data_IF_763723916720
#
_entry.id   IF_763723916720
#
_cell.length_a   1.000
_cell.length_b   1.000
_cell.length_c   1.000
_cell.angle_alpha   90.00
_cell.angle_beta   90.00
_cell.angle_gamma   90.00
#
_symmetry.space_group_name_H-M   'P 1'
#
loop_
_entity.id
_entity.type
_entity.pdbx_description
1 polymer ?
#
# COMPACT_ATOMS: atom_id res chain seq x y z
N UNK A 1 -19.98 12.90 -0.76
CA UNK A 1 -18.50 12.60 -0.51
C UNK A 1 -17.64 12.32 -1.18
N UNK A 2 -16.58 12.97 -1.85
CA UNK A 2 -16.01 13.02 -2.92
C UNK A 2 -14.91 11.50 -2.27
N UNK A 3 -14.40 10.83 -3.04
CA UNK A 3 -12.89 10.20 -3.10
C UNK A 3 -12.12 10.55 -1.94
N UNK A 4 -11.07 10.55 -1.43
CA UNK A 4 -9.78 10.81 -1.28
C UNK A 4 -9.01 10.70 -2.16
N UNK A 5 -8.25 11.55 -2.28
CA UNK A 5 -7.47 11.51 -3.39
C UNK A 5 -6.41 11.29 -3.16
N UNK A 6 -5.81 11.26 -2.03
CA UNK A 6 -4.72 10.77 -1.62
C UNK A 6 -4.65 8.44 -2.03
N UNK A 7 -5.69 8.31 -1.09
CA UNK A 7 -5.98 6.75 -1.46
C UNK A 7 -6.67 5.75 -2.68
N UNK A 8 -7.45 7.10 -3.51
CA UNK A 8 -8.06 6.43 -4.55
C UNK A 8 -7.23 5.97 -5.77
N UNK A 9 -6.23 6.00 -5.29
CA UNK A 9 -5.64 5.27 -6.26
C UNK A 9 -5.76 3.76 -6.41
N UNK A 10 -5.90 2.89 -7.22
CA UNK A 10 -5.96 1.37 -7.22
C UNK A 10 -4.78 0.83 -6.73
N UNK A 11 -3.22 1.43 -6.81
CA UNK A 11 -2.40 0.32 -5.98
C UNK A 11 -2.65 0.83 -4.79
N UNK A 12 -2.91 2.50 -3.88
CA UNK A 12 -2.79 2.76 -2.69
C UNK A 12 -4.01 1.79 -1.93
N UNK A 13 -5.12 2.17 -2.47
CA UNK A 13 -6.35 1.09 -2.05
C UNK A 13 -5.69 -0.68 -2.01
N UNK A 14 -4.81 -0.81 -2.48
CA UNK A 14 -4.37 -2.09 -2.79
C UNK A 14 -3.40 -2.65 -1.32
N UNK A 15 -2.30 -1.26 -1.21
CA UNK A 15 -1.51 -1.46 -0.14
C UNK A 15 -2.47 -1.18 1.01
N UNK A 16 -3.11 -0.16 0.78
CA UNK A 16 -3.97 -0.34 2.55
C UNK A 16 -4.98 -1.43 2.99
N UNK A 17 -5.22 -2.41 1.65
CA UNK A 17 -6.36 -3.31 1.73
C UNK A 17 -5.49 -4.64 2.37
N UNK A 18 -4.16 -5.00 2.07
CA UNK A 18 -3.33 -5.35 2.82
C UNK A 18 -3.06 -5.10 4.16
N UNK A 19 -2.54 -3.85 4.53
CA UNK A 19 -2.23 -3.59 5.73
C UNK A 19 -3.18 -3.54 6.91
N UNK A 20 -4.36 -3.23 6.23
CA UNK A 20 -5.26 -3.57 7.18
C UNK A 20 -5.83 -4.71 7.33
N UNK A 21 -5.42 -5.73 6.88
CA UNK A 21 -5.08 -7.06 7.32
C UNK A 21 -4.59 -7.48 8.34
N UNK A 22 -3.46 -6.76 8.94
CA UNK A 22 -2.49 -7.32 9.48
C UNK A 22 -2.85 -6.49 11.62
N UNK A 23 -2.58 -7.52 12.16
CA UNK A 23 -2.70 -7.45 13.61
C UNK A 23 -1.87 -5.82 14.20
N UNK A 24 -2.93 -5.47 15.44
CA UNK A 24 -2.03 -3.95 15.74
C UNK A 24 -0.52 -3.74 15.96
N UNK A 25 0.27 -3.15 15.29
CA UNK A 25 1.82 -2.77 15.46
C UNK A 25 2.53 -4.40 14.71
N UNK A 26 1.53 -5.61 13.55
CA UNK A 26 2.50 -6.78 13.17
C UNK A 26 2.83 -5.22 11.91
N UNK A 27 4.07 -5.87 11.73
CA UNK A 27 4.89 -5.11 10.57
C UNK A 27 4.86 -6.13 9.21
N UNK A 28 4.96 -5.78 8.11
CA UNK A 28 4.99 -6.40 6.68
C UNK A 28 6.19 -5.67 5.84
N UNK A 29 7.03 -6.91 6.04
CA UNK A 29 7.96 -6.54 4.90
C UNK A 29 8.16 -6.01 3.24
N UNK A 30 8.59 -5.13 3.20
CA UNK A 30 8.48 -4.57 1.84
C UNK A 30 8.82 -5.23 0.69
N UNK A 31 8.98 -6.52 0.13
CA UNK A 31 9.27 -7.43 -0.16
C UNK A 31 8.17 -8.38 -0.45
N UNK A 32 7.76 -8.86 0.58
CA UNK A 32 6.30 -9.04 0.67
C UNK A 32 5.14 -8.11 0.23
N UNK A 33 5.11 -7.44 0.90
CA UNK A 33 4.05 -6.57 0.24
C UNK A 33 3.79 -6.13 -1.26
N UNK A 34 5.19 -6.44 -2.14
CA UNK A 34 5.30 -6.06 -3.30
C UNK A 34 4.82 -7.48 -3.92
N UNK A 35 5.42 -8.47 -3.49
CA UNK A 35 4.84 -9.81 -4.47
C UNK A 35 3.41 -9.88 -4.01
N UNK A 36 2.83 -9.66 -2.89
CA UNK A 36 1.35 -9.47 -2.66
C UNK A 36 0.01 -8.84 -3.98
N UNK A 37 1.39 -7.64 -4.29
CA UNK A 37 0.20 -6.44 -5.43
C UNK A 37 1.00 -6.54 -6.47
N UNK A 38 1.80 -6.89 -6.80
CA UNK A 38 2.43 -7.25 -7.83
C UNK A 38 3.44 -6.27 -8.75
N UNK A 39 4.12 -5.41 -7.80
CA UNK A 39 4.32 -4.16 -7.61
C UNK A 39 6.17 -4.25 -8.05
N UNK A 40 6.61 -2.99 -9.00
CA UNK A 40 8.01 -3.44 -9.05
C UNK A 40 8.19 -2.35 -7.75
N UNK A 41 9.59 -1.95 -7.36
CA UNK A 41 10.53 -1.36 -6.13
C UNK A 41 9.87 0.45 -5.98
N UNK A 42 10.18 0.87 -7.60
CA UNK A 42 9.73 2.27 -8.19
C UNK A 42 8.67 2.35 -7.81
N UNK A 43 7.48 1.32 -8.22
CA UNK A 43 6.17 1.55 -8.01
C UNK A 43 5.43 1.72 -6.33
N UNK A 44 5.94 0.06 -5.83
CA UNK A 44 6.08 0.48 -4.42
C UNK A 44 6.72 2.01 -3.95
N UNK A 45 7.58 2.12 -4.12
CA UNK A 45 8.21 3.07 -3.29
C UNK A 45 7.87 4.32 -3.10
N UNK A 46 7.38 4.83 -4.55
CA UNK A 46 7.02 5.69 -4.65
C UNK A 46 4.94 6.17 -4.46
N UNK A 47 4.73 5.09 -3.91
CA UNK A 47 3.51 4.96 -3.53
C UNK A 47 3.12 4.95 -1.94
N UNK A 48 3.82 4.26 -1.58
CA UNK A 48 4.69 4.44 -0.11
C UNK A 48 4.58 5.87 0.19
N UNK A 49 5.75 6.38 -0.29
CA UNK A 49 5.89 7.74 -0.05
C UNK A 49 4.98 8.93 0.21
N UNK A 50 3.46 8.49 -0.87
CA UNK A 50 2.91 8.93 -0.90
C UNK A 50 1.68 9.23 0.12
N UNK A 51 2.31 7.87 1.15
CA UNK A 51 1.10 7.55 2.32
C UNK A 51 1.72 7.47 3.49
N UNK A 52 3.26 8.47 3.63
CA UNK A 52 3.69 8.53 4.81
C UNK A 52 3.33 9.85 5.30
#
# INVERSE_FOLDING_TARGET
MSADDIIHQSTRLRIMAVLNTLERREALEFTQLKAMIEATDGNLGAHLDTLA
#
